data_IF_544623415420
#
_entry.id   IF_544623415420
#
_cell.length_a   1.000
_cell.length_b   1.000
_cell.length_c   1.000
_cell.angle_alpha   90.00
_cell.angle_beta   90.00
_cell.angle_gamma   90.00
#
_symmetry.space_group_name_H-M   'P 1'
#
loop_
_entity.id
_entity.type
_entity.pdbx_description
1 polymer ?
#
# COMPACT_ATOMS: atom_id res chain seq x y z
N UNK A 1 37.37 7.93 -10.85
CA UNK A 1 37.29 7.71 -9.48
C UNK A 1 35.87 6.75 -9.94
N UNK A 2 35.78 5.14 -9.20
CA UNK A 2 35.25 4.39 -10.18
C UNK A 2 33.39 4.86 -9.23
N UNK A 3 32.31 5.18 -9.55
CA UNK A 3 31.26 5.65 -9.34
C UNK A 3 30.56 4.53 -8.56
N UNK A 4 30.65 4.79 -7.38
CA UNK A 4 29.80 3.44 -6.86
C UNK A 4 28.19 3.22 -7.15
N UNK A 5 28.08 2.43 -7.17
CA UNK A 5 26.06 2.20 -7.45
C UNK A 5 25.98 0.75 -6.55
N UNK A 6 24.81 1.31 -5.64
CA UNK A 6 24.26 0.36 -5.36
C UNK A 6 23.11 -0.58 -5.91
N UNK A 7 23.15 -1.70 -5.59
CA UNK A 7 22.00 -2.91 -5.88
C UNK A 7 21.37 -2.82 -4.79
N UNK A 8 20.04 -2.91 -5.05
CA UNK A 8 18.60 -3.17 -4.00
C UNK A 8 17.42 -3.66 -4.68
N UNK A 9 17.99 -5.09 -3.91
CA UNK A 9 16.44 -6.40 -4.43
C UNK A 9 15.05 -6.04 -3.73
N UNK A 10 14.51 -5.65 -4.53
CA UNK A 10 13.09 -5.95 -4.26
C UNK A 10 12.46 -4.23 -3.91
N UNK A 11 11.46 -4.08 -4.96
CA UNK A 11 10.75 -2.89 -5.78
C UNK A 11 9.30 -2.52 -4.84
N UNK A 12 9.30 -3.26 -3.47
CA UNK A 12 8.25 -2.53 -2.23
C UNK A 12 8.62 -1.57 -1.70
N UNK A 13 7.59 -1.18 -0.69
CA UNK A 13 8.07 0.56 0.26
C UNK A 13 9.56 0.38 0.34
N UNK A 14 9.78 -0.41 1.29
CA UNK A 14 11.82 -0.07 1.87
C UNK A 14 12.19 -0.19 1.00
N UNK A 15 12.48 -1.12 -0.82
CA UNK A 15 13.69 -0.65 -1.37
C UNK A 15 13.05 0.98 -1.98
N UNK A 16 11.85 1.30 -2.44
CA UNK A 16 11.77 2.55 -3.15
C UNK A 16 11.86 3.52 -2.11
N UNK A 17 12.15 3.93 -0.75
CA UNK A 17 12.35 4.53 0.24
C UNK A 17 14.14 4.68 0.10
N UNK A 18 14.69 3.38 0.30
CA UNK A 18 16.10 3.27 0.19
C UNK A 18 16.83 3.95 -0.75
N UNK A 19 16.34 3.68 -1.78
CA UNK A 19 16.35 4.00 -3.48
C UNK A 19 16.26 5.80 -3.33
N UNK A 20 15.32 6.00 -3.09
CA UNK A 20 14.48 7.67 -2.79
C UNK A 20 16.15 7.98 -2.21
N UNK A 21 16.33 8.11 -1.04
CA UNK A 21 17.16 8.35 0.26
C UNK A 21 18.45 8.17 -0.43
N UNK A 22 18.71 7.91 -1.22
CA UNK A 22 20.41 7.46 -1.85
C UNK A 22 20.27 8.11 -2.82
N UNK A 23 19.49 8.48 -3.62
CA UNK A 23 19.53 9.22 -4.96
C UNK A 23 19.44 10.71 -4.40
N UNK A 24 18.97 10.95 -3.38
CA UNK A 24 18.64 12.55 -2.68
C UNK A 24 20.25 13.28 -2.46
N UNK A 25 20.94 12.02 -2.02
CA UNK A 25 22.42 12.11 -1.61
C UNK A 25 23.54 12.11 -2.84
N UNK A 26 23.12 11.69 -4.00
CA UNK A 26 23.88 11.52 -5.55
C UNK A 26 24.13 10.07 -5.52
N UNK A 27 23.67 9.09 -4.93
CA UNK A 27 24.43 8.04 -4.63
C UNK A 27 23.38 7.31 -6.16
N UNK A 28 23.82 6.68 -6.72
CA UNK A 28 23.37 5.79 -8.26
C UNK A 28 22.54 3.93 -7.34
N UNK A 29 21.16 4.12 -7.36
CA UNK A 29 21.37 2.95 -7.39
C UNK A 29 20.62 2.06 -8.81
N UNK A 30 20.34 0.65 -8.93
CA UNK A 30 19.61 -0.29 -9.34
C UNK A 30 18.59 -1.18 -8.38
N UNK A 31 17.50 -1.11 -8.58
CA UNK A 31 16.57 -1.42 -8.55
C UNK A 31 15.89 -2.90 -9.04
N UNK A 32 16.17 -4.08 -8.38
CA UNK A 32 15.75 -5.18 -9.34
C UNK A 32 14.51 -5.72 -8.45
N UNK A 33 13.64 -6.49 -9.24
CA UNK A 33 12.54 -7.46 -8.31
C UNK A 33 12.01 -8.60 -9.47
N UNK A 34 11.64 -9.65 -8.63
CA UNK A 34 11.24 -10.44 -9.41
C UNK A 34 10.06 -10.95 -10.03
N UNK A 35 8.83 -9.63 -9.35
CA UNK A 35 7.86 -9.70 -9.88
C UNK A 35 7.93 -8.52 -11.53
N UNK A 36 6.92 -8.25 -12.25
CA UNK A 36 6.97 -7.66 -13.27
C UNK A 36 5.96 -6.12 -12.94
N UNK A 37 6.16 -6.25 -12.09
CA UNK A 37 5.30 -4.72 -11.11
C UNK A 37 5.87 -4.26 -10.37
N UNK A 38 6.09 -2.64 -9.74
CA UNK A 38 6.83 -2.29 -8.70
C UNK A 38 5.83 -1.95 -8.12
N UNK A 39 6.24 -1.54 -6.27
CA UNK A 39 5.14 -1.57 -5.04
C UNK A 39 5.46 -3.08 -4.49
N UNK A 40 5.68 -3.70 -4.77
CA UNK A 40 5.69 -5.01 -4.28
C UNK A 40 4.49 -5.45 -3.35
N UNK A 41 3.92 -5.52 -2.16
CA UNK A 41 2.54 -6.10 -1.78
C UNK A 41 1.50 -4.79 -2.30
N UNK A 42 1.74 -3.56 -1.93
CA UNK A 42 0.61 -2.18 -1.75
C UNK A 42 0.37 -2.37 -3.32
N UNK A 43 1.11 -3.25 -4.25
CA UNK A 43 1.23 -2.73 -5.87
C UNK A 43 -1.03 -2.90 -6.21
N UNK A 44 -0.98 -1.69 -6.47
CA UNK A 44 -2.40 -1.65 -7.08
C UNK A 44 -2.85 -1.55 -8.65
N UNK A 45 -3.69 -1.91 -9.44
CA UNK A 45 -3.77 -1.34 -11.00
C UNK A 45 -5.64 -1.19 -10.85
N UNK A 46 -5.57 -0.21 -12.06
CA UNK A 46 -6.68 -0.11 -12.87
C UNK A 46 -7.22 -1.37 -13.96
N UNK A 47 -8.53 -1.88 -13.42
CA UNK A 47 -9.26 -3.08 -14.28
C UNK A 47 -10.29 -1.98 -15.31
N UNK A 48 -10.47 -2.06 -16.20
CA UNK A 48 -10.74 -1.75 -17.07
C UNK A 48 -12.60 -2.70 -17.05
N UNK A 49 -13.32 -2.00 -17.28
CA UNK A 49 -14.94 -2.34 -16.92
C UNK A 49 -15.78 -1.23 -18.41
N UNK A 50 -16.60 -2.20 -19.04
CA UNK A 50 -17.74 -1.01 -19.53
C UNK A 50 -17.83 0.17 -18.85
N UNK A 51 -18.34 -0.25 -17.68
CA UNK A 51 -19.02 0.87 -16.58
C UNK A 51 -17.84 1.98 -16.25
N UNK A 52 -16.58 1.90 -16.60
CA UNK A 52 -15.65 2.76 -15.60
C UNK A 52 -14.32 1.82 -15.42
N UNK A 53 -13.37 2.16 -14.67
CA UNK A 53 -12.24 2.23 -14.62
C UNK A 53 -12.31 2.01 -12.82
N UNK A 54 -12.01 -0.18 -12.64
CA UNK A 54 -11.89 -0.01 -10.94
C UNK A 54 -10.57 0.02 -10.63
N UNK A 55 -10.06 0.56 -9.60
CA UNK A 55 -8.50 0.64 -9.02
C UNK A 55 -9.18 -1.31 -8.07
N UNK A 56 -7.94 -2.17 -8.28
CA UNK A 56 -7.79 -3.26 -7.52
C UNK A 56 -6.92 -3.37 -7.31
N UNK A 57 -6.25 -4.05 -5.65
CA UNK A 57 -5.54 -4.03 -5.03
C UNK A 57 -5.04 -5.66 -5.11
N UNK A 58 -4.11 -5.93 -6.26
CA UNK A 58 -4.03 -7.30 -6.10
C UNK A 58 -2.96 -8.23 -5.45
N UNK A 59 -2.92 -7.45 -4.19
CA UNK A 59 -2.64 -8.76 -3.09
C UNK A 59 -2.91 -8.32 -1.39
N UNK A 60 -4.09 -7.65 -1.98
CA UNK A 60 -5.48 -7.70 -1.01
C UNK A 60 -5.17 -6.27 -0.14
N UNK A 61 -6.24 -5.44 0.26
CA UNK A 61 -6.39 -3.96 0.42
C UNK A 61 -5.74 -3.91 1.55
N UNK A 62 -4.58 -2.46 1.20
CA UNK A 62 -3.99 -1.79 2.04
C UNK A 62 -4.19 -0.57 2.19
N UNK A 63 -4.21 -0.46 3.89
CA UNK A 63 -4.38 1.21 4.03
C UNK A 63 -3.30 1.43 4.72
N UNK A 64 -2.84 2.80 4.49
CA UNK A 64 -1.95 3.42 5.20
C UNK A 64 -2.35 4.34 6.76
N UNK A 65 -1.73 3.45 7.50
CA UNK A 65 -2.16 3.99 9.01
C UNK A 65 -0.69 4.08 10.05
N UNK A 66 -0.62 5.13 10.40
CA UNK A 66 0.40 5.86 11.23
C UNK A 66 0.36 7.01 12.41
N UNK A 67 0.58 6.91 13.51
CA UNK A 67 0.77 8.26 14.40
C UNK A 67 1.83 9.16 14.27
N UNK A 68 2.83 8.35 13.47
CA UNK A 68 4.09 9.27 13.01
C UNK A 68 3.81 10.30 11.98
N UNK A 69 4.02 11.85 12.55
CA UNK A 69 3.82 12.73 11.84
C UNK A 69 5.16 13.13 10.78
N UNK A 70 6.19 12.37 10.81
CA UNK A 70 7.27 12.66 10.34
C UNK A 70 6.93 11.95 8.99
N UNK A 71 6.75 10.54 8.95
CA UNK A 71 6.46 9.67 7.98
C UNK A 71 5.16 10.24 7.01
N UNK A 72 3.93 10.76 7.85
CA UNK A 72 3.48 11.40 6.77
C UNK A 72 3.88 12.00 6.15
N UNK A 73 4.20 13.23 6.55
CA UNK A 73 4.99 14.66 6.00
C UNK A 73 5.73 14.25 4.99
N UNK A 74 6.61 13.14 5.27
CA UNK A 74 7.76 12.65 4.46
C UNK A 74 7.16 11.81 2.86
N UNK A 75 5.54 10.91 3.11
CA UNK A 75 4.92 10.46 2.02
C UNK A 75 4.32 11.61 1.23
N UNK A 76 3.76 12.74 2.24
CA UNK A 76 2.83 13.36 1.24
C UNK A 76 3.32 14.45 0.39
N UNK A 77 4.81 14.32 0.18
CA UNK A 77 5.61 14.77 -1.11
C UNK A 77 5.46 13.93 -1.94
N UNK A 78 5.11 11.96 -2.52
CA UNK A 78 4.35 11.83 -3.43
C UNK A 78 3.15 11.20 -3.87
N UNK A 79 2.35 11.68 -2.55
CA UNK A 79 0.93 10.89 -3.29
C UNK A 79 -0.09 12.29 -2.09
N UNK A 80 -1.40 12.32 -2.69
CA UNK A 80 -2.28 12.96 -1.69
C UNK A 80 -3.05 11.86 -1.11
N UNK A 81 -3.70 12.32 -0.05
CA UNK A 81 -4.04 11.13 1.07
C UNK A 81 -5.37 11.36 1.22
N UNK A 82 -6.44 10.29 1.10
CA UNK A 82 -7.70 10.54 1.49
C UNK A 82 -8.48 9.66 2.44
N UNK A 83 -9.16 10.86 3.46
CA UNK A 83 -9.34 9.64 4.49
C UNK A 83 -10.64 8.59 4.08
N UNK A 84 -10.13 7.54 4.44
CA UNK A 84 -10.69 5.94 4.75
C UNK A 84 -11.20 5.57 5.90
N UNK A 85 -12.39 5.59 5.94
CA UNK A 85 -13.19 4.51 7.27
C UNK A 85 -13.26 3.18 6.79
N UNK A 86 -12.38 2.41 7.50
CA UNK A 86 -12.18 0.91 7.27
C UNK A 86 -13.85 -0.01 7.81
N UNK A 87 -14.81 -0.30 7.09
CA UNK A 87 -15.38 -0.80 7.73
C UNK A 87 -15.70 -2.34 7.33
N UNK A 88 -15.28 -3.32 8.32
CA UNK A 88 -15.64 -5.19 7.87
C UNK A 88 -17.04 -5.42 8.51
N UNK A 89 -17.53 -6.20 7.66
CA UNK A 89 -18.61 -6.60 7.85
C UNK A 89 -18.49 -8.43 7.81
N UNK A 90 -18.87 -9.27 8.45
CA UNK A 90 -19.11 -10.82 8.38
C UNK A 90 -20.69 -10.54 7.93
N UNK A 91 -20.80 -11.98 6.78
CA UNK A 91 -22.34 -13.02 6.79
C UNK A 91 -21.97 -13.53 7.67
N UNK A 92 -23.26 -13.80 8.10
CA UNK A 92 -23.63 -15.23 9.24
C UNK A 92 -23.95 -16.38 8.12
N UNK A 93 -24.25 -17.60 8.42
CA UNK A 93 -24.66 -18.60 7.69
C UNK A 93 -26.34 -18.38 7.58
N UNK A 94 -27.10 -17.45 8.32
CA UNK A 94 -28.40 -16.92 7.91
C UNK A 94 -28.78 -15.89 6.88
N UNK A 95 -27.57 -15.55 6.24
CA UNK A 95 -27.74 -14.78 5.58
C UNK A 95 -27.46 -12.59 5.88
N UNK A 96 -27.17 -12.92 7.13
CA UNK A 96 -27.14 -11.44 7.77
C UNK A 96 -25.89 -10.82 8.07
N UNK A 97 -25.44 -9.92 8.30
CA UNK A 97 -24.29 -9.23 7.78
C UNK A 97 -24.11 -8.34 9.48
N UNK A 98 -23.00 -8.42 10.09
CA UNK A 98 -22.84 -8.25 11.58
C UNK A 98 -21.35 -7.72 11.02
N UNK A 99 -21.04 -6.23 12.07
CA UNK A 99 -20.02 -5.62 12.19
C UNK A 99 -18.82 -6.43 12.87
N UNK A 100 -17.61 -6.44 12.06
CA UNK A 100 -16.15 -6.77 12.85
C UNK A 100 -15.18 -5.69 13.02
N UNK A 101 -14.75 -5.54 14.17
CA UNK A 101 -14.71 -6.73 15.23
C UNK A 101 -15.86 -6.80 16.03
N UNK A 102 -15.98 -8.03 17.05
CA UNK A 102 -17.06 -8.23 17.42
C UNK A 102 -17.60 -7.21 18.59
N UNK A 103 -18.49 -6.48 18.23
CA UNK A 103 -18.90 -5.57 19.02
C UNK A 103 -20.10 -5.73 20.24
N UNK A 104 -20.61 -5.04 20.66
CA UNK A 104 -21.98 -4.67 21.34
C UNK A 104 -23.25 -5.45 20.66
N UNK A 105 -23.51 -4.89 19.22
CA UNK A 105 -24.54 -5.58 18.02
C UNK A 105 -24.10 -6.60 17.93
N UNK A 106 -22.90 -7.20 17.83
CA UNK A 106 -22.58 -8.82 17.50
C UNK A 106 -23.17 -9.66 18.31
N UNK A 107 -23.20 -8.88 19.57
CA UNK A 107 -23.34 -9.91 20.99
C UNK A 107 -24.67 -10.13 21.29
N UNK A 108 -25.94 -9.47 20.47
CA UNK A 108 -27.35 -9.15 20.66
C UNK A 108 -27.95 -10.07 19.37
N UNK A 109 -26.86 -10.60 18.97
CA UNK A 109 -27.36 -11.69 17.67
C UNK A 109 -27.50 -13.34 18.33
#
# INVERSE_FOLDING_TARGET
MKQESILIVGAGFSGAVIARQLAEHGVRCTVIDKRDHIGGNAYDYDFKHESGNIRIHKYGPHLFHTNNKEVVTWLSQFTEWVDYKHKVKAQLADGRYVTLPVNKETKEI
#
